data_IF_971094797987
#
_entry.id   IF_971094797987
#
_cell.length_a   1.000
_cell.length_b   1.000
_cell.length_c   1.000
_cell.angle_alpha   90.00
_cell.angle_beta   90.00
_cell.angle_gamma   90.00
#
_symmetry.space_group_name_H-M   'P 1'
#
loop_
_entity.id
_entity.type
_entity.pdbx_description
1 polymer ?
#
# COMPACT_ATOMS: atom_id res chain seq x y z
N UNK A 1 -21.11 -4.34 13.20
CA UNK A 1 -19.40 -3.81 13.44
C UNK A 1 -18.68 -3.99 12.05
N UNK A 2 -18.52 -5.60 12.51
CA UNK A 2 -17.29 -5.85 10.95
C UNK A 2 -18.03 -5.27 9.42
N UNK A 3 -19.47 -5.80 9.86
CA UNK A 3 -20.12 -5.32 8.41
C UNK A 3 -20.70 -4.20 7.90
N UNK A 4 -20.28 -3.37 8.13
CA UNK A 4 -20.43 -2.03 7.91
C UNK A 4 -19.03 -1.35 7.35
N UNK A 5 -17.59 -1.92 7.58
CA UNK A 5 -16.32 -1.99 7.36
C UNK A 5 -16.71 -2.77 6.30
N UNK A 6 -16.88 -3.71 6.06
CA UNK A 6 -16.81 -4.75 4.89
C UNK A 6 -17.88 -4.30 3.65
N UNK A 7 -19.32 -3.62 4.28
CA UNK A 7 -19.55 -3.37 3.55
C UNK A 7 -18.83 -2.09 2.27
N UNK A 8 -18.62 -1.02 3.47
CA UNK A 8 -17.80 0.10 3.10
C UNK A 8 -16.33 -0.52 1.70
N UNK A 9 -15.48 -1.81 2.57
CA UNK A 9 -14.28 -2.04 1.58
C UNK A 9 -14.76 -3.31 0.42
N UNK A 10 -15.88 -4.01 0.76
CA UNK A 10 -16.00 -4.82 -0.51
C UNK A 10 -17.24 -4.29 -1.52
N UNK A 11 -18.22 -3.03 -1.05
CA UNK A 11 -19.09 -1.93 -2.07
C UNK A 11 -18.86 -0.94 -2.68
N UNK A 12 -18.32 -0.20 -1.09
CA UNK A 12 -18.52 1.36 -1.38
C UNK A 12 -17.03 1.96 -2.56
N UNK A 13 -16.22 0.95 -2.39
CA UNK A 13 -14.80 0.97 -2.42
C UNK A 13 -15.19 0.51 -4.42
N UNK A 14 -15.08 -0.64 -4.28
CA UNK A 14 -15.08 -1.21 -5.69
C UNK A 14 -16.25 -0.46 -6.83
N UNK A 15 -17.50 -0.17 -6.67
CA UNK A 15 -18.28 0.97 -6.62
C UNK A 15 -17.71 1.96 -7.35
N UNK A 16 -17.22 3.17 -6.69
CA UNK A 16 -16.07 4.18 -6.78
C UNK A 16 -14.88 3.44 -7.98
N UNK A 17 -14.18 2.48 -7.32
CA UNK A 17 -13.52 2.32 -8.61
C UNK A 17 -13.96 2.18 -10.14
N UNK A 18 -14.87 1.05 -9.98
CA UNK A 18 -15.77 0.93 -11.37
C UNK A 18 -16.03 2.45 -12.39
N UNK A 19 -16.50 3.15 -10.94
CA UNK A 19 -16.80 4.60 -11.98
C UNK A 19 -16.15 5.60 -12.49
N UNK A 20 -14.82 5.22 -11.81
CA UNK A 20 -13.20 6.21 -12.28
C UNK A 20 -12.91 5.47 -13.32
N UNK A 21 -13.13 3.65 -13.69
CA UNK A 21 -13.04 2.89 -15.02
C UNK A 21 -13.30 3.72 -16.03
N UNK A 22 -14.69 3.45 -16.07
CA UNK A 22 -15.67 4.05 -17.16
C UNK A 22 -15.04 5.68 -17.37
N UNK A 23 -14.68 6.18 -15.96
CA UNK A 23 -14.69 7.65 -16.88
C UNK A 23 -13.38 7.72 -17.34
N UNK A 24 -12.15 6.79 -17.18
CA UNK A 24 -11.53 6.60 -17.88
C UNK A 24 -11.43 6.30 -19.21
N UNK A 25 -11.95 5.49 -19.65
CA UNK A 25 -12.60 5.46 -21.17
C UNK A 25 -12.77 6.08 -22.05
N UNK A 26 -13.86 6.82 -20.87
CA UNK A 26 -14.95 7.86 -21.82
C UNK A 26 -13.59 9.63 -21.99
N UNK A 27 -12.54 9.34 -20.96
CA UNK A 27 -11.64 10.52 -21.16
C UNK A 27 -10.67 10.15 -22.18
N UNK A 28 -10.22 9.20 -22.34
CA UNK A 28 -9.50 8.42 -23.32
C UNK A 28 -10.08 8.29 -24.85
N UNK A 29 -11.10 8.81 -25.13
CA UNK A 29 -12.13 8.52 -26.21
C UNK A 29 -12.27 10.49 -26.42
N UNK A 30 -12.31 11.39 -25.41
CA UNK A 30 -12.42 12.45 -25.54
C UNK A 30 -11.15 12.84 -25.99
N UNK A 31 -9.50 12.24 -25.72
CA UNK A 31 -8.54 13.43 -25.92
C UNK A 31 -7.86 12.77 -27.21
N UNK A 32 -8.49 11.00 -27.64
CA UNK A 32 -8.11 10.66 -28.95
C UNK A 32 -8.68 11.42 -30.13
N UNK A 33 -9.58 12.33 -29.59
CA UNK A 33 -10.27 12.73 -30.79
C UNK A 33 -9.94 14.30 -30.56
N UNK A 34 -9.54 15.18 -29.97
CA UNK A 34 -8.37 16.03 -29.33
C UNK A 34 -6.88 16.09 -29.96
N UNK A 35 -6.74 14.78 -29.97
CA UNK A 35 -4.89 14.46 -31.03
C UNK A 35 -5.16 14.16 -32.59
N UNK A 36 -6.87 13.54 -32.71
CA UNK A 36 -6.97 13.21 -34.08
C UNK A 36 -6.83 14.71 -34.81
N UNK A 37 -7.81 15.88 -34.18
CA UNK A 37 -8.12 17.07 -34.44
C UNK A 37 -6.65 17.91 -35.20
N UNK A 38 -5.90 17.68 -33.89
CA UNK A 38 -4.44 18.29 -33.89
C UNK A 38 -3.68 17.41 -35.29
N UNK A 39 -3.63 16.50 -34.93
CA UNK A 39 -2.74 15.88 -36.00
C UNK A 39 -3.21 16.13 -37.46
N UNK A 40 -4.48 16.74 -37.87
CA UNK A 40 -5.36 17.00 -39.05
C UNK A 40 -4.83 18.65 -39.38
N UNK A 41 -4.84 19.31 -38.26
CA UNK A 41 -4.06 20.68 -38.37
C UNK A 41 -2.61 20.64 -38.37
N UNK A 42 -1.49 19.68 -38.13
CA UNK A 42 -0.25 19.54 -38.07
C UNK A 42 -0.15 19.75 -39.85
N UNK A 43 -1.11 18.18 -40.00
CA UNK A 43 -0.72 18.20 -41.59
C UNK A 43 -1.31 19.07 -42.62
N UNK A 44 -2.31 19.79 -42.31
CA UNK A 44 -2.99 21.13 -43.36
C UNK A 44 -1.82 21.89 -43.08
N UNK A 45 -1.33 22.56 -41.80
CA UNK A 45 -0.11 23.79 -41.49
C UNK A 45 1.52 23.35 -42.43
N UNK A 46 1.94 21.51 -42.97
CA UNK A 46 2.85 21.16 -43.83
C UNK A 46 2.61 21.26 -45.06
N UNK A 47 1.24 21.00 -45.40
CA UNK A 47 1.13 21.18 -46.67
C UNK A 47 0.58 22.68 -47.31
N UNK A 48 0.05 23.44 -46.84
CA UNK A 48 0.51 24.73 -46.56
C UNK A 48 1.92 25.55 -46.90
N UNK A 49 2.95 25.31 -45.89
CA UNK A 49 4.32 25.29 -46.09
C UNK A 49 4.83 24.94 -47.29
N UNK A 50 4.59 23.74 -47.98
CA UNK A 50 5.26 23.59 -48.88
C UNK A 50 4.53 23.84 -50.44
N UNK A 51 3.18 24.77 -49.76
CA UNK A 51 2.53 25.05 -51.22
C UNK A 51 1.72 24.17 -52.19
N UNK A 52 1.54 22.55 -51.76
CA UNK A 52 0.86 21.83 -52.33
C UNK A 52 -0.82 21.72 -51.52
N UNK A 53 -1.59 21.57 -52.50
CA UNK A 53 -3.13 21.10 -52.32
C UNK A 53 -3.20 20.01 -51.78
N UNK A 54 -4.09 20.32 -50.32
CA UNK A 54 -4.38 18.88 -49.61
C UNK A 54 -5.89 18.60 -50.32
N UNK A 55 -5.29 16.93 -50.70
CA UNK A 55 -6.52 16.09 -51.16
C UNK A 55 -7.59 15.87 -50.50
N UNK A 56 -7.46 16.04 -49.25
CA UNK A 56 -8.84 16.02 -48.24
C UNK A 56 -9.79 17.23 -48.60
N UNK A 57 -9.34 18.16 -48.95
CA UNK A 57 -9.70 19.43 -49.03
C UNK A 57 -10.56 19.62 -50.50
N UNK A 58 -10.26 19.15 -51.06
CA UNK A 58 -10.52 19.03 -52.94
C UNK A 58 -11.96 18.00 -52.49
N UNK A 59 -12.43 17.10 -51.55
CA UNK A 59 -13.56 16.44 -51.44
C UNK A 59 -14.42 17.28 -50.65
N UNK A 60 -14.22 18.14 -50.25
CA UNK A 60 -14.95 19.28 -49.21
C UNK A 60 -14.44 18.93 -47.87
N UNK A 61 -13.58 18.05 -47.05
CA UNK A 61 -12.97 18.04 -45.92
C UNK A 61 -13.83 17.18 -45.24
N UNK A 62 -14.85 16.10 -45.36
CA UNK A 62 -15.67 15.86 -44.78
C UNK A 62 -14.78 14.85 -43.39
N UNK A 63 -14.08 14.33 -43.38
CA UNK A 63 -13.72 13.06 -42.41
C UNK A 63 -13.35 14.84 -41.08
N UNK A 64 -12.60 16.18 -41.09
CA UNK A 64 -12.60 16.86 -40.12
C UNK A 64 -13.52 17.46 -39.58
N UNK A 65 -14.85 17.48 -40.18
CA UNK A 65 -16.18 18.02 -40.11
C UNK A 65 -16.56 16.94 -39.27
N UNK A 66 -16.20 15.61 -39.68
CA UNK A 66 -16.94 14.58 -38.73
C UNK A 66 -16.34 14.21 -37.53
N UNK A 67 -15.19 14.48 -37.05
CA UNK A 67 -14.48 14.44 -36.28
C UNK A 67 -14.49 15.16 -35.42
N UNK A 68 -14.76 16.45 -35.78
CA UNK A 68 -14.86 17.72 -35.17
C UNK A 68 -16.26 17.58 -34.11
N UNK A 69 -17.58 16.79 -34.95
CA UNK A 69 -18.50 16.41 -34.48
C UNK A 69 -18.68 15.66 -33.14
N UNK A 70 -17.36 14.22 -33.32
CA UNK A 70 -17.38 13.31 -32.51
C UNK A 70 -16.75 13.79 -31.39
N UNK A 71 -15.74 14.98 -31.65
CA UNK A 71 -15.03 15.49 -30.50
C UNK A 71 -16.50 16.25 -29.51
N UNK A 72 -17.00 17.04 -30.05
CA UNK A 72 -17.72 17.67 -29.44
C UNK A 72 -18.99 17.10 -28.78
N UNK A 73 -19.53 16.10 -29.03
CA UNK A 73 -20.02 15.19 -28.43
C UNK A 73 -19.15 14.33 -27.14
N UNK A 74 -18.23 13.97 -27.40
CA UNK A 74 -17.52 13.08 -26.97
C UNK A 74 -17.22 14.32 -25.89
N UNK A 75 -16.61 15.42 -25.75
CA UNK A 75 -16.33 16.31 -24.85
C UNK A 75 -18.06 16.23 -23.93
N UNK A 76 -18.75 16.67 -24.35
CA UNK A 76 -20.16 16.69 -23.40
C UNK A 76 -20.29 15.21 -22.69
N UNK A 77 -19.79 14.25 -23.15
CA UNK A 77 -20.08 13.13 -22.44
C UNK A 77 -18.76 12.87 -21.04
N UNK A 78 -17.34 13.61 -21.18
CA UNK A 78 -16.21 13.75 -20.59
C UNK A 78 -17.07 14.64 -19.26
N UNK A 79 -17.58 15.83 -20.01
CA UNK A 79 -17.79 16.91 -18.89
C UNK A 79 -18.75 16.24 -17.70
N UNK A 80 -19.62 15.56 -18.08
CA UNK A 80 -20.62 14.87 -17.39
C UNK A 80 -20.47 13.80 -16.71
N UNK A 81 -19.01 12.95 -17.43
CA UNK A 81 -19.05 11.77 -16.13
C UNK A 81 -17.26 12.47 -15.12
N UNK A 82 -16.99 13.30 -15.81
CA UNK A 82 -16.42 13.98 -14.61
C UNK A 82 -16.71 14.53 -13.60
N UNK A 83 -17.50 15.49 -13.71
CA UNK A 83 -18.68 16.06 -12.50
C UNK A 83 -19.30 14.63 -11.88
N UNK A 84 -19.73 13.61 -12.06
CA UNK A 84 -20.35 12.37 -11.32
C UNK A 84 -19.14 11.73 -10.76
N UNK A 85 -17.95 11.61 -11.46
CA UNK A 85 -16.73 10.86 -10.82
C UNK A 85 -16.42 11.86 -9.17
N UNK A 86 -16.04 13.44 -9.60
CA UNK A 86 -16.30 14.30 -8.25
C UNK A 86 -17.02 13.96 -7.15
N UNK A 87 -18.42 14.51 -7.36
CA UNK A 87 -19.30 14.20 -6.46
C UNK A 87 -19.36 12.23 -6.18
N UNK A 88 -19.15 11.31 -6.78
CA UNK A 88 -18.83 9.85 -5.98
C UNK A 88 -17.48 10.35 -5.45
N UNK A 89 -16.29 10.91 -5.42
CA UNK A 89 -14.93 10.58 -4.70
C UNK A 89 -15.65 11.29 -3.38
N UNK A 90 -15.83 12.86 -3.73
CA UNK A 90 -16.23 13.47 -2.26
C UNK A 90 -17.46 12.34 -1.32
N UNK A 91 -18.69 11.88 -1.77
CA UNK A 91 -19.68 11.36 -1.13
C UNK A 91 -18.33 9.96 -0.28
N UNK A 92 -17.90 9.38 -0.77
CA UNK A 92 -16.78 8.27 -0.68
C UNK A 92 -15.58 8.69 0.66
N UNK A 93 -15.19 9.75 0.54
CA UNK A 93 -14.50 10.61 1.52
C UNK A 93 -15.33 10.73 2.97
N UNK A 94 -16.45 11.80 2.37
CA UNK A 94 -17.27 11.73 3.75
C UNK A 94 -17.81 10.62 4.33
N UNK A 95 -18.16 9.64 3.90
CA UNK A 95 -18.20 8.17 4.32
C UNK A 95 -16.90 7.71 5.06
N UNK A 96 -16.19 7.58 4.61
CA UNK A 96 -14.42 7.22 4.97
C UNK A 96 -14.81 7.65 6.09
N UNK A 97 -14.67 8.96 6.41
CA UNK A 97 -14.60 9.69 7.82
C UNK A 97 -15.32 9.24 8.29
N UNK A 98 -17.01 9.34 8.23
CA UNK A 98 -17.50 9.30 9.48
C UNK A 98 -17.51 7.14 9.80
N UNK A 99 -17.41 6.73 8.62
CA UNK A 99 -17.53 5.04 9.37
C UNK A 99 -16.18 5.24 9.95
N UNK A 100 -15.02 5.05 9.39
CA UNK A 100 -13.67 5.35 10.39
C UNK A 100 -13.64 5.52 11.58
N UNK A 101 -13.68 6.63 11.95
CA UNK A 101 -14.29 7.19 13.18
C UNK A 101 -15.23 6.84 14.41
N UNK A 102 -15.91 6.56 13.96
CA UNK A 102 -17.39 6.18 14.41
C UNK A 102 -16.88 4.87 14.83
N UNK A 103 -16.52 3.70 14.41
CA UNK A 103 -16.05 2.30 14.59
C UNK A 103 -14.72 2.29 14.91
N UNK A 104 -13.46 3.10 15.07
CA UNK A 104 -12.92 3.44 16.34
C UNK A 104 -12.99 3.40 17.44
N UNK A 105 -13.74 4.56 17.22
CA UNK A 105 -14.53 5.32 18.95
C UNK A 105 -14.60 4.18 19.44
N UNK A 106 -16.02 3.89 19.10
CA UNK A 106 -16.52 2.77 19.57
C UNK A 106 -15.68 1.25 19.59
N UNK A 107 -14.83 0.97 19.10
CA UNK A 107 -13.80 -0.20 19.24
C UNK A 107 -13.10 0.32 21.08
N UNK A 108 -12.69 1.54 21.03
CA UNK A 108 -11.68 2.16 22.38
C UNK A 108 -12.80 1.82 23.18
N UNK A 109 -14.24 2.16 23.29
CA UNK A 109 -14.78 2.60 24.24
C UNK A 109 -15.24 0.97 24.65
N UNK A 110 -15.28 -0.31 23.72
CA UNK A 110 -15.35 -1.34 24.42
C UNK A 110 -14.33 -2.09 24.70
N UNK A 111 -13.38 -1.26 24.19
CA UNK A 111 -11.64 -1.68 25.07
C UNK A 111 -11.54 -1.70 26.16
N UNK A 112 -12.07 -0.01 26.57
CA UNK A 112 -12.00 0.14 27.77
C UNK A 112 -13.09 -0.30 28.93
N UNK A 113 -14.24 -0.47 28.25
CA UNK A 113 -15.15 -1.33 29.32
C UNK A 113 -14.49 -2.75 29.51
N UNK A 114 -13.96 -3.14 28.63
CA UNK A 114 -13.55 -4.55 28.78
C UNK A 114 -12.57 -4.70 29.42
N UNK A 115 -11.54 -3.69 29.87
CA UNK A 115 -10.57 -3.88 30.80
C UNK A 115 -10.85 -3.40 31.87
N UNK A 116 -11.79 -2.33 32.15
CA UNK A 116 -12.59 -1.99 33.25
C UNK A 116 -13.21 -3.05 34.12
N UNK A 117 -14.13 -4.00 33.47
CA UNK A 117 -14.39 -5.60 33.58
C UNK A 117 -14.26 -6.67 34.53
N UNK A 118 -12.41 -6.50 33.44
CA UNK A 118 -11.77 -7.15 33.95
C UNK A 118 -11.17 -6.64 34.96
N UNK A 119 -10.66 -5.31 35.02
CA UNK A 119 -10.46 -4.92 36.17
C UNK A 119 -10.78 -5.52 37.61
N UNK A 120 -12.26 -5.03 37.85
CA UNK A 120 -13.37 -5.42 38.74
C UNK A 120 -13.50 -7.10 39.23
N UNK A 121 -12.83 -8.05 37.93
CA UNK A 121 -13.11 -9.31 38.46
C UNK A 121 -12.18 -9.34 39.39
N UNK A 122 -10.93 -8.94 39.04
CA UNK A 122 -9.38 -9.21 39.08
C UNK A 122 -9.57 -8.52 40.96
N UNK A 123 -10.00 -7.30 41.02
CA UNK A 123 -10.36 -6.81 42.45
C UNK A 123 -10.83 -7.43 43.51
N UNK A 124 -11.84 -8.23 42.77
CA UNK A 124 -12.64 -9.26 43.78
C UNK A 124 -12.14 -10.29 44.10
N UNK A 125 -11.40 -11.10 42.70
CA UNK A 125 -10.26 -11.93 43.37
C UNK A 125 -8.93 -11.49 44.27
N UNK A 126 -9.15 -12.01 45.61
CA UNK A 126 -7.60 -11.47 46.37
C UNK A 126 -6.20 -12.91 45.75
N UNK A 127 -5.81 -11.95 44.52
CA UNK A 127 -5.25 -12.29 44.41
C UNK A 127 -3.48 -11.50 44.69
N UNK A 128 -3.64 -10.95 46.13
CA UNK A 128 -1.82 -11.52 46.62
C UNK A 128 -1.63 -11.98 47.71
N UNK A 129 -0.27 -12.26 48.25
CA UNK A 129 0.86 -12.65 47.03
C UNK A 129 0.45 -13.39 46.38
N UNK A 130 1.12 -13.40 45.69
CA UNK A 130 2.03 -14.17 44.27
C UNK A 130 3.49 -14.13 45.05
N UNK A 131 3.58 -15.14 45.89
CA UNK A 131 4.81 -15.51 46.54
C UNK A 131 5.58 -15.83 45.41
N UNK A 132 6.18 -15.22 45.00
CA UNK A 132 7.42 -15.36 44.13
C UNK A 132 8.46 -16.40 45.06
N UNK A 133 8.68 -16.89 45.43
CA UNK A 133 9.55 -17.72 46.41
C UNK A 133 10.89 -18.06 45.62
N UNK A 134 11.64 -16.29 45.99
CA UNK A 134 12.93 -15.64 45.58
C UNK A 134 13.92 -17.13 46.31
N UNK A 135 13.84 -17.75 47.16
CA UNK A 135 14.57 -18.29 47.81
C UNK A 135 14.99 -19.66 46.61
N UNK A 136 13.71 -20.51 46.22
CA UNK A 136 13.56 -21.34 45.57
C UNK A 136 14.62 -21.36 43.69
N UNK A 137 14.40 -20.27 43.13
CA UNK A 137 14.87 -19.62 42.49
C UNK A 137 16.21 -18.95 42.40
N UNK A 138 16.77 -18.41 43.48
CA UNK A 138 18.12 -17.70 43.66
C UNK A 138 18.69 -18.89 44.17
N UNK A 139 18.73 -19.52 45.05
CA UNK A 139 19.55 -20.65 45.73
C UNK A 139 20.47 -21.81 44.82
N UNK A 140 19.35 -22.22 43.85
CA UNK A 140 19.20 -23.30 43.01
C UNK A 140 20.33 -22.92 41.90
N UNK A 141 20.88 -21.60 41.90
CA UNK A 141 22.37 -21.55 40.79
C UNK A 141 23.47 -21.91 41.82
N UNK A 142 23.78 -22.13 42.82
CA UNK A 142 24.74 -22.37 44.02
C UNK A 142 24.44 -24.59 44.20
N UNK A 143 23.95 -24.99 43.59
CA UNK A 143 24.53 -26.81 43.87
C UNK A 143 25.06 -27.24 42.60
N UNK A 144 26.04 -27.11 43.39
CA UNK A 144 27.32 -27.75 42.94
C UNK A 144 27.72 -28.96 43.76
N UNK A 145 26.89 -29.96 42.90
CA UNK A 145 27.47 -31.49 43.48
C UNK A 145 28.76 -31.66 42.90
N UNK A 146 29.53 -31.84 43.90
CA UNK A 146 31.03 -32.24 43.46
C UNK A 146 30.92 -33.60 43.94
N UNK A 147 30.61 -34.33 42.90
CA UNK A 147 31.60 -35.72 43.14
C UNK A 147 32.82 -35.84 42.56
N UNK A 148 33.94 -35.93 43.66
CA UNK A 148 35.48 -36.45 43.23
C UNK A 148 35.37 -37.64 43.34
N UNK A 149 36.09 -37.99 41.65
CA UNK A 149 37.40 -38.44 41.69
C UNK A 149 37.83 -39.98 42.34
N UNK A 150 38.64 -41.02 41.00
CA UNK A 150 39.41 -42.01 41.44
C UNK A 150 38.56 -43.07 40.49
N UNK A 151 39.68 -43.43 39.01
CA UNK A 151 40.48 -44.28 38.79
C UNK A 151 39.65 -46.00 38.70
N UNK A 152 39.74 -46.46 37.60
CA UNK A 152 40.41 -46.79 36.74
C UNK A 152 39.50 -47.76 35.52
N UNK A 153 40.03 -47.81 34.07
CA UNK A 153 41.11 -47.92 33.33
C UNK A 153 40.75 -47.83 31.52
N UNK A 154 41.66 -47.77 31.42
CA UNK A 154 42.37 -47.59 29.72
C UNK A 154 40.98 -47.92 28.91
N UNK A 155 40.69 -47.41 27.82
CA UNK A 155 41.49 -47.67 26.42
C UNK A 155 40.88 -46.46 25.44
N UNK A 156 41.59 -46.21 24.42
CA UNK A 156 41.93 -44.90 23.38
C UNK A 156 41.04 -45.54 22.28
N UNK A 157 40.10 -43.82 21.66
CA UNK A 157 41.33 -43.04 20.62
C UNK A 157 40.56 -41.79 20.52
N UNK A 158 41.58 -40.95 19.35
CA UNK A 158 41.90 -39.73 19.15
C UNK A 158 40.97 -39.07 18.34
N UNK A 159 40.49 -37.48 18.11
CA UNK A 159 40.17 -37.39 16.73
C UNK A 159 40.00 -36.17 16.72
N UNK A 160 41.03 -34.97 17.11
CA UNK A 160 40.98 -33.48 16.37
C UNK A 160 39.81 -32.67 17.26
N UNK A 161 39.86 -31.10 18.14
CA UNK A 161 41.28 -30.27 17.68
C UNK A 161 40.95 -28.71 17.12
N UNK A 162 40.15 -27.98 18.23
CA UNK A 162 40.58 -26.81 18.33
C UNK A 162 40.42 -25.98 16.62
N UNK A 163 40.07 -24.45 16.71
CA UNK A 163 39.65 -23.20 17.20
C UNK A 163 39.06 -22.64 16.83
N UNK A 164 38.39 -21.55 17.50
CA UNK A 164 37.84 -20.32 16.98
C UNK A 164 38.58 -19.25 16.10
N UNK A 165 37.75 -18.60 15.58
CA UNK A 165 37.86 -17.21 14.83
C UNK A 165 36.95 -15.53 15.30
N UNK A 166 37.83 -15.32 16.23
CA UNK A 166 37.24 -13.94 16.95
C UNK A 166 37.18 -12.88 15.38
N UNK A 167 36.67 -12.03 16.04
CA UNK A 167 36.38 -10.26 15.45
C UNK A 167 37.63 -9.97 14.79
N UNK A 168 37.96 -9.42 13.79
CA UNK A 168 38.13 -7.78 13.78
C UNK A 168 37.48 -6.63 12.70
N UNK A 169 37.18 -6.00 12.59
CA UNK A 169 37.49 -4.79 11.72
C UNK A 169 38.50 -4.64 11.21
N UNK A 170 38.84 -3.99 9.92
CA UNK A 170 39.13 -2.14 9.51
C UNK A 170 38.97 -2.03 8.19
N UNK A 171 38.58 -0.77 8.37
CA UNK A 171 38.80 -0.04 7.00
C UNK A 171 39.56 0.57 6.03
N UNK A 172 39.17 0.80 4.99
CA UNK A 172 39.63 1.76 3.98
C UNK A 172 39.52 1.46 2.87
N UNK A 173 38.38 2.93 1.85
CA UNK A 173 38.81 4.04 1.01
C UNK A 173 39.50 3.44 0.16
N UNK A 174 39.62 3.75 -1.45
CA UNK A 174 38.92 5.43 -1.61
C UNK A 174 38.83 5.65 -3.32
N UNK A 175 37.51 5.83 -4.16
CA UNK A 175 37.87 6.47 -5.31
C UNK A 175 37.82 6.28 -6.45
N UNK A 176 36.99 5.96 -7.37
CA UNK A 176 37.40 7.49 -8.52
C UNK A 176 38.69 7.90 -9.46
N UNK A 177 38.23 6.92 -10.80
CA UNK A 177 38.54 7.72 -11.55
C UNK A 177 37.98 7.17 -12.98
N UNK A 178 37.78 8.57 -13.71
CA UNK A 178 36.86 8.79 -14.62
C UNK A 178 37.50 8.30 -15.77
N UNK A 179 36.89 8.60 -17.17
CA UNK A 179 37.36 8.94 -18.23
C UNK A 179 36.60 7.65 -19.32
N UNK A 180 35.47 7.76 -20.32
CA UNK A 180 35.63 8.73 -21.81
C UNK A 180 34.38 9.06 -22.15
#
# INVERSE_FOLDING_TARGET
MLTDLNTYLNKAIPDTRLTIKKYLDVKFEYLSYCLKVKEMDDEEYSCIAMGEPLYRVGTGNYEYRLILRCRQEARSRFAKMRKDVLEKMELLDQKHVQDIVFQLQRFVSTLSNYYDDCYAVLREADVFPIEVDLARTTLSYGQKDVFTDGAEDEEEEEGCGSRECNKKEEENGEKLIDDV
#
